data_IF_655785676390
#
_entry.id   IF_655785676390
#
_cell.length_a   1.000
_cell.length_b   1.000
_cell.length_c   1.000
_cell.angle_alpha   90.00
_cell.angle_beta   90.00
_cell.angle_gamma   90.00
#
_symmetry.space_group_name_H-M   'P 1'
#
loop_
_entity.id
_entity.type
_entity.pdbx_description
1 polymer ?
#
# COMPACT_ATOMS: atom_id res chain seq x y z
N UNK A 1 2.12 -17.97 24.14
CA UNK A 1 2.03 -17.97 22.59
C UNK A 1 1.34 -16.58 22.93
N UNK A 2 1.88 -15.36 22.62
CA UNK A 2 0.98 -14.02 22.15
C UNK A 2 0.14 -13.98 20.43
N UNK A 3 -0.83 -14.29 20.44
CA UNK A 3 -1.54 -14.25 19.16
C UNK A 3 -0.64 -12.56 18.55
N UNK A 4 -0.04 -12.69 17.82
CA UNK A 4 0.59 -12.13 17.28
C UNK A 4 0.14 -11.24 16.36
N UNK A 5 -0.95 -11.56 15.27
CA UNK A 5 -1.27 -12.32 13.98
C UNK A 5 -2.40 -10.96 13.52
N UNK A 6 -3.45 -10.70 15.09
CA UNK A 6 -4.55 -9.64 14.67
C UNK A 6 -4.07 -8.25 14.61
N UNK A 7 -3.09 -7.69 14.81
CA UNK A 7 -3.05 -6.41 15.26
C UNK A 7 -2.45 -5.94 14.22
N UNK A 8 -1.24 -6.40 13.41
CA UNK A 8 -0.28 -6.40 11.74
C UNK A 8 -1.17 -6.23 10.88
N UNK A 9 -1.91 -7.52 10.48
CA UNK A 9 -3.10 -7.39 9.43
C UNK A 9 -4.27 -5.88 9.05
N UNK A 10 -4.38 -5.95 10.63
CA UNK A 10 -5.66 -4.23 10.65
C UNK A 10 -4.88 -3.58 10.31
N UNK A 11 -3.89 -2.92 10.83
CA UNK A 11 -3.45 -1.74 10.93
C UNK A 11 -2.62 -1.48 9.16
N UNK A 12 -2.43 -2.63 8.10
CA UNK A 12 -2.08 -2.95 6.87
C UNK A 12 -3.33 -2.79 5.89
N UNK A 13 -4.53 -3.04 6.68
CA UNK A 13 -5.77 -2.93 6.01
C UNK A 13 -6.49 -1.73 5.98
N UNK A 14 -6.17 -1.36 7.32
CA UNK A 14 -6.86 0.46 7.31
C UNK A 14 -5.72 1.42 6.41
N UNK A 15 -4.75 1.27 6.23
CA UNK A 15 -3.63 1.99 5.50
C UNK A 15 -4.24 2.16 3.85
N UNK A 16 -4.18 0.78 3.78
CA UNK A 16 -5.05 0.17 2.21
C UNK A 16 -5.99 0.61 2.09
N UNK A 17 -7.11 1.02 2.39
CA UNK A 17 -8.52 1.32 2.52
C UNK A 17 -8.27 2.91 2.40
N UNK A 18 -7.68 3.51 3.50
CA UNK A 18 -7.42 4.99 3.57
C UNK A 18 -6.46 5.37 1.84
N UNK A 19 -5.37 4.28 1.16
CA UNK A 19 -4.95 4.60 0.23
C UNK A 19 -5.80 4.39 -0.77
N UNK A 20 -6.70 3.51 -0.92
CA UNK A 20 -7.86 3.83 -2.03
C UNK A 20 -8.94 4.95 -1.82
N UNK A 21 -9.18 5.69 -0.92
CA UNK A 21 -9.84 7.02 -0.52
C UNK A 21 -9.07 7.80 -1.20
N UNK A 22 -7.84 8.53 -1.18
CA UNK A 22 -6.53 9.38 -1.43
C UNK A 22 -6.54 8.93 -3.26
N UNK A 23 -6.57 7.49 -3.66
CA UNK A 23 -6.30 7.40 -5.45
C UNK A 23 -7.90 8.37 -5.68
N UNK A 24 -8.52 7.52 -5.12
CA UNK A 24 -10.05 7.98 -5.30
C UNK A 24 -10.75 9.75 -5.76
N UNK A 25 -10.20 10.14 -4.66
CA UNK A 25 -10.21 12.08 -4.95
C UNK A 25 -8.98 12.39 -5.55
N UNK A 26 -8.04 11.63 -6.20
CA UNK A 26 -6.64 11.97 -6.84
C UNK A 26 -5.54 12.82 -5.74
N UNK A 27 -5.77 12.59 -4.36
CA UNK A 27 -4.69 12.82 -3.41
C UNK A 27 -3.25 12.33 -3.98
N UNK A 28 -2.74 12.24 -4.59
CA UNK A 28 -1.77 11.31 -5.11
C UNK A 28 -0.41 11.58 -3.64
N UNK A 29 -0.30 13.04 -3.10
CA UNK A 29 0.69 13.04 -1.73
C UNK A 29 0.16 12.21 -0.74
N UNK A 30 -1.40 12.21 -0.66
CA UNK A 30 -1.62 11.13 0.65
C UNK A 30 -1.12 9.79 0.23
N UNK A 31 -1.75 9.43 -1.33
CA UNK A 31 -1.24 8.37 -1.89
C UNK A 31 -0.29 7.61 -1.13
N UNK A 32 1.03 8.63 -1.78
CA UNK A 32 2.60 8.42 -1.28
C UNK A 32 2.73 8.07 0.49
N UNK A 33 1.82 8.69 0.83
CA UNK A 33 2.39 8.58 2.31
C UNK A 33 1.64 7.63 2.63
N UNK A 34 0.63 6.61 2.41
CA UNK A 34 0.28 5.71 2.71
C UNK A 34 0.75 4.88 2.45
N UNK A 35 1.04 4.91 0.86
CA UNK A 35 2.40 3.70 0.19
C UNK A 35 3.48 3.61 1.14
N UNK A 36 4.09 4.35 1.80
CA UNK A 36 5.12 4.40 2.34
C UNK A 36 4.75 3.74 4.18
N UNK A 37 3.76 3.86 4.44
CA UNK A 37 3.02 3.47 5.53
C UNK A 37 3.12 1.83 5.67
N UNK A 38 2.38 1.92 4.29
CA UNK A 38 2.04 -0.08 4.18
C UNK A 38 3.32 -0.70 3.70
N UNK A 39 4.15 -0.27 3.25
CA UNK A 39 5.99 -0.44 2.90
C UNK A 39 6.48 -0.42 4.24
N UNK A 40 6.39 0.25 5.18
CA UNK A 40 6.99 0.05 6.92
C UNK A 40 6.42 -0.93 7.56
N UNK A 41 4.67 -1.03 7.53
CA UNK A 41 4.44 -2.44 8.26
C UNK A 41 4.44 -3.90 7.43
N UNK A 42 4.43 -3.63 6.51
CA UNK A 42 5.01 -5.13 5.49
C UNK A 42 6.46 -5.58 5.91
N UNK A 43 7.28 -4.30 5.98
CA UNK A 43 8.78 -4.39 6.41
C UNK A 43 8.86 -5.67 7.99
N UNK A 44 8.00 -4.58 8.94
CA UNK A 44 7.46 -4.84 9.91
C UNK A 44 7.48 -6.51 10.16
N UNK A 45 6.44 -6.63 9.54
CA UNK A 45 5.59 -7.73 9.78
C UNK A 45 6.04 -8.99 8.50
N UNK A 46 7.10 -8.92 7.88
CA UNK A 46 7.41 -9.50 6.93
C UNK A 46 6.61 -10.19 5.75
N UNK A 47 6.02 -9.47 5.63
CA UNK A 47 5.01 -9.83 4.17
C UNK A 47 5.21 -8.88 2.82
N UNK A 48 6.66 -9.92 2.54
CA UNK A 48 7.47 -9.69 1.14
C UNK A 48 6.46 -8.79 0.20
N UNK A 49 5.39 -9.74 -0.31
CA UNK A 49 4.65 -9.28 -1.43
C UNK A 49 3.93 -8.28 -1.24
N UNK A 50 3.30 -8.11 0.08
CA UNK A 50 2.42 -6.51 -0.06
C UNK A 50 3.77 -5.31 0.05
N UNK A 51 4.62 -5.85 0.37
CA UNK A 51 6.02 -4.60 0.66
C UNK A 51 6.55 -4.27 -1.19
N UNK A 52 6.64 -5.73 -1.82
CA UNK A 52 7.24 -5.31 -3.20
C UNK A 52 5.91 -4.61 -4.32
N UNK A 53 4.70 -4.93 -3.65
CA UNK A 53 3.50 -4.69 -4.94
C UNK A 53 3.33 -2.80 -4.27
N UNK A 54 3.81 -2.36 -2.79
CA UNK A 54 3.91 -0.95 -2.35
C UNK A 54 4.43 -0.27 -2.58
N UNK A 55 6.08 -0.66 -2.99
CA UNK A 55 7.07 -0.54 -3.28
C UNK A 55 7.06 -0.09 -4.72
N UNK A 56 6.07 -1.14 -5.82
CA UNK A 56 5.83 -0.68 -7.44
C UNK A 56 4.88 0.38 -7.53
N UNK A 57 4.02 0.60 -6.68
CA UNK A 57 2.85 1.68 -6.51
C UNK A 57 3.76 3.13 -6.37
N UNK A 58 4.34 2.65 -5.27
CA UNK A 58 5.09 4.18 -5.07
C UNK A 58 6.06 4.45 -5.78
N UNK A 59 6.68 3.59 -6.70
CA UNK A 59 7.92 4.24 -7.90
C UNK A 59 6.86 4.74 -9.14
N UNK A 60 5.17 4.01 -9.49
CA UNK A 60 4.56 4.69 -10.24
C UNK A 60 4.02 6.05 -9.96
N UNK A 61 3.86 6.41 -8.40
CA UNK A 61 3.49 7.84 -8.06
C UNK A 61 4.38 8.25 -8.54
N UNK A 62 5.73 8.25 -8.22
CA UNK A 62 6.75 8.81 -8.84
C UNK A 62 7.04 10.22 -7.78
N UNK A 63 7.91 11.52 -7.79
CA UNK A 63 8.44 12.22 -6.70
C UNK A 63 6.95 13.11 -6.70
N UNK A 64 6.95 13.83 -5.39
CA UNK A 64 5.62 14.80 -5.14
C UNK A 64 6.12 15.55 -6.48
N UNK A 65 4.90 16.59 -6.73
CA UNK A 65 4.67 17.17 -7.69
C UNK A 65 4.41 16.49 -8.99
N UNK A 66 4.68 15.24 -9.47
CA UNK A 66 4.84 14.98 -10.80
C UNK A 66 3.67 15.11 -11.02
N UNK A 67 3.17 15.47 -12.45
CA UNK A 67 2.14 15.60 -12.94
C UNK A 67 1.02 14.80 -13.37
N UNK A 68 1.36 13.47 -13.61
CA UNK A 68 0.48 12.85 -13.48
C UNK A 68 1.56 11.42 -13.28
N UNK A 69 0.68 10.40 -12.48
CA UNK A 69 1.64 9.25 -12.49
C UNK A 69 1.43 8.08 -13.39
N UNK A 70 2.29 7.92 -14.34
CA UNK A 70 2.10 6.86 -15.52
C UNK A 70 1.65 4.95 -14.44
N UNK A 71 0.65 4.87 -14.75
CA UNK A 71 0.14 2.90 -14.66
C UNK A 71 0.14 2.98 -13.27
N UNK A 72 0.06 3.85 -11.96
CA UNK A 72 -0.60 3.54 -11.12
C UNK A 72 -1.54 2.85 -10.98
N UNK A 73 -3.22 2.48 -11.59
CA UNK A 73 -4.11 2.05 -11.43
C UNK A 73 -3.61 0.35 -11.28
N UNK A 74 -2.48 -0.37 -12.38
CA UNK A 74 -2.35 -1.29 -12.74
C UNK A 74 -1.21 -1.89 -11.11
N UNK A 75 -0.39 -0.88 -10.92
CA UNK A 75 0.37 -0.60 -9.96
C UNK A 75 -0.51 -1.53 -8.64
N UNK A 76 -1.55 -0.34 -8.34
CA UNK A 76 -3.13 -0.37 -7.10
C UNK A 76 -3.62 -1.81 -6.92
N UNK A 77 -3.81 -2.05 -8.29
CA UNK A 77 -4.54 -3.35 -8.34
C UNK A 77 -3.56 -4.79 -8.35
N UNK A 78 -2.37 -4.58 -8.53
CA UNK A 78 -1.29 -5.60 -8.20
C UNK A 78 -1.17 -5.52 -6.48
N UNK A 79 -1.04 -4.37 -5.59
CA UNK A 79 -1.22 -4.25 -4.34
C UNK A 79 -2.20 -4.74 -3.54
N UNK A 80 -3.71 -4.11 -4.10
CA UNK A 80 -4.98 -5.44 -3.71
C UNK A 80 -4.43 -6.70 -3.83
N UNK A 81 -4.19 -7.04 -5.01
CA UNK A 81 -4.19 -8.68 -5.05
C UNK A 81 -3.29 -9.10 -3.97
N UNK A 82 -1.79 -8.84 -4.13
CA UNK A 82 -1.26 -8.74 -2.55
C UNK A 82 -1.94 -9.30 -0.91
N UNK A 83 -2.35 -8.00 -1.08
CA UNK A 83 -3.34 -7.73 0.49
C UNK A 83 -4.46 -8.91 0.53
N UNK A 84 -5.09 -9.27 -0.58
CA UNK A 84 -5.91 -10.38 -0.75
C UNK A 84 -5.28 -11.86 -0.20
N UNK A 85 -4.42 -11.86 -0.66
CA UNK A 85 -3.76 -13.56 -0.66
C UNK A 85 -3.08 -13.26 0.62
N UNK A 86 -2.71 -12.34 1.32
CA UNK A 86 -2.80 -12.28 2.91
C UNK A 86 -3.42 -12.66 3.72
N UNK A 87 -5.06 -12.17 3.41
CA UNK A 87 -5.77 -12.08 4.20
C UNK A 87 -6.97 -13.28 3.77
N UNK A 88 -6.84 -14.22 3.35
CA UNK A 88 -7.31 -15.37 3.25
C UNK A 88 -6.53 -16.35 3.98
#
# INVERSE_FOLDING_TARGET
MMSTDEPSITKVRQEAAALGQALAIQDFDGTRHRSRLIITLATIYGMDAVYAAAHALLDQLGPSKASSPSNYAQAMKRLTIALDQMLE
#
